data_IF_611052277930
#
_entry.id   IF_611052277930
#
_cell.length_a   1.000
_cell.length_b   1.000
_cell.length_c   1.000
_cell.angle_alpha   90.00
_cell.angle_beta   90.00
_cell.angle_gamma   90.00
#
_symmetry.space_group_name_H-M   'P 1'
#
loop_
_entity.id
_entity.type
_entity.pdbx_description
1 polymer ?
#
# COMPACT_ATOMS: atom_id res chain seq x y z
N UNK A 1 15.64 20.94 43.29
CA UNK A 1 16.74 20.84 41.93
C UNK A 1 16.53 19.33 41.00
N UNK A 2 15.65 18.21 41.51
CA UNK A 2 14.82 16.98 41.39
C UNK A 2 14.06 17.51 40.32
N UNK A 3 13.28 18.41 40.49
CA UNK A 3 12.26 18.99 39.47
C UNK A 3 12.74 19.30 38.36
N UNK A 4 13.72 20.21 37.89
CA UNK A 4 14.22 20.68 36.80
C UNK A 4 15.08 19.93 36.61
N UNK A 5 15.45 18.48 36.85
CA UNK A 5 16.16 17.51 35.84
C UNK A 5 14.93 16.68 35.38
N UNK A 6 13.97 16.40 35.84
CA UNK A 6 12.81 15.47 35.29
C UNK A 6 12.07 16.32 34.26
N UNK A 7 11.90 17.92 34.15
CA UNK A 7 11.82 18.64 33.50
C UNK A 7 12.74 18.67 31.97
N UNK A 8 13.63 18.61 32.49
CA UNK A 8 14.93 18.35 31.18
C UNK A 8 14.92 17.15 30.21
N UNK A 9 14.46 16.12 31.49
CA UNK A 9 14.86 15.16 30.83
C UNK A 9 13.14 14.74 29.92
N UNK A 10 12.27 15.48 30.39
CA UNK A 10 11.17 15.14 29.59
C UNK A 10 10.87 16.20 28.27
N UNK A 11 11.74 17.31 28.45
CA UNK A 11 12.17 18.09 27.27
C UNK A 11 12.85 17.38 26.06
N UNK A 12 13.80 16.67 26.67
CA UNK A 12 14.80 15.83 25.91
C UNK A 12 14.45 15.04 25.31
N UNK A 13 13.17 13.97 25.82
CA UNK A 13 12.70 12.53 25.09
C UNK A 13 11.71 13.57 24.86
N UNK A 14 10.50 14.21 24.52
CA UNK A 14 9.70 14.93 23.26
C UNK A 14 10.81 15.57 22.37
N UNK A 15 11.91 16.34 22.29
CA UNK A 15 12.42 16.77 21.36
C UNK A 15 13.08 15.32 20.20
N UNK A 16 13.84 14.47 20.94
CA UNK A 16 14.30 13.07 20.56
C UNK A 16 12.88 12.17 20.08
N UNK A 17 11.82 12.17 20.41
CA UNK A 17 10.86 11.59 19.60
C UNK A 17 9.89 12.55 18.82
N UNK A 18 9.60 13.43 19.02
CA UNK A 18 8.40 14.34 18.08
C UNK A 18 9.71 14.50 16.59
N UNK A 19 10.78 14.69 16.74
CA UNK A 19 11.88 14.88 15.77
C UNK A 19 12.25 13.73 14.71
N UNK A 20 12.34 12.81 15.11
CA UNK A 20 12.47 11.18 14.22
C UNK A 20 11.48 10.90 14.29
N UNK A 21 10.35 10.71 15.10
CA UNK A 21 9.46 10.17 14.89
C UNK A 21 8.31 11.09 13.37
N UNK A 22 7.84 12.39 13.48
CA UNK A 22 7.37 13.08 12.74
C UNK A 22 8.15 12.97 11.40
N UNK A 23 9.87 13.21 11.39
CA UNK A 23 9.93 12.85 10.04
C UNK A 23 10.17 11.26 9.50
N UNK A 24 9.57 9.88 10.56
CA UNK A 24 9.45 9.12 9.74
C UNK A 24 8.23 8.59 9.78
N UNK A 25 7.01 9.15 10.20
CA UNK A 25 5.72 9.36 9.85
C UNK A 25 5.76 9.89 8.51
N UNK A 26 6.54 11.28 8.22
CA UNK A 26 6.42 11.83 7.15
C UNK A 26 6.75 11.40 5.90
N UNK A 27 8.19 10.34 6.04
CA UNK A 27 8.74 9.28 5.32
C UNK A 27 7.56 8.68 4.30
N UNK A 28 6.57 8.15 5.38
CA UNK A 28 5.27 6.92 4.92
C UNK A 28 4.10 7.91 4.14
N UNK A 29 4.03 8.84 5.01
CA UNK A 29 2.49 9.80 4.61
C UNK A 29 2.70 10.11 3.37
N UNK A 30 3.90 11.26 2.84
CA UNK A 30 4.10 11.58 1.63
C UNK A 30 4.20 10.22 0.59
N UNK A 31 4.44 9.05 0.13
CA UNK A 31 4.38 8.72 -0.35
C UNK A 31 2.82 7.82 -0.76
N UNK A 32 2.25 7.68 0.39
CA UNK A 32 1.01 7.54 0.46
C UNK A 32 -0.21 8.01 -0.43
N UNK A 33 0.17 9.71 0.06
CA UNK A 33 -0.49 10.47 -0.51
C UNK A 33 -0.61 11.07 -1.93
N UNK A 34 0.86 10.69 -2.07
CA UNK A 34 1.17 10.40 -3.64
C UNK A 34 0.40 9.57 -4.79
N UNK A 35 0.09 8.08 -3.96
CA UNK A 35 0.10 7.15 -4.26
C UNK A 35 -2.10 7.76 -4.51
N UNK A 36 -2.51 8.05 -3.13
CA UNK A 36 -4.18 8.40 -3.87
C UNK A 36 -4.71 9.38 -4.35
N UNK A 37 -3.52 10.36 -4.29
CA UNK A 37 -3.73 11.19 -5.18
C UNK A 37 -3.92 10.89 -6.96
N UNK A 38 -2.48 9.83 -7.23
CA UNK A 38 -2.53 9.04 -8.55
C UNK A 38 -4.12 8.25 -8.48
N UNK A 39 -4.22 7.99 -7.71
CA UNK A 39 -5.53 7.15 -7.81
C UNK A 39 -6.91 8.01 -7.87
N UNK A 40 -7.05 9.16 -7.57
CA UNK A 40 -8.17 10.37 -7.63
C UNK A 40 -8.21 10.74 -8.94
N UNK A 41 -6.65 10.67 -9.29
CA UNK A 41 -6.45 11.36 -10.97
C UNK A 41 -7.21 10.28 -11.66
N UNK A 42 -6.69 9.29 -12.13
CA UNK A 42 -6.98 8.10 -12.72
C UNK A 42 -8.70 8.03 -13.06
N UNK A 43 -8.79 8.14 -11.12
CA UNK A 43 -10.46 7.72 -11.56
C UNK A 43 -11.82 9.29 -12.16
N UNK A 44 -11.31 10.28 -12.20
CA UNK A 44 -11.62 11.67 -12.99
C UNK A 44 -11.56 10.98 -14.47
N UNK A 45 -10.21 10.76 -14.99
CA UNK A 45 -9.64 10.55 -16.11
C UNK A 45 -10.89 9.52 -17.01
N UNK A 46 -11.05 8.44 -16.16
CA UNK A 46 -11.67 7.44 -16.74
C UNK A 46 -13.15 7.47 -16.36
N UNK A 47 -13.60 8.50 -15.79
CA UNK A 47 -15.07 9.02 -15.34
C UNK A 47 -15.40 10.15 -17.04
N UNK A 48 -14.15 11.18 -17.13
CA UNK A 48 -14.15 11.48 -18.42
C UNK A 48 -14.13 10.62 -20.06
N UNK A 49 -13.78 9.97 -19.92
CA UNK A 49 -13.63 8.89 -20.76
C UNK A 49 -15.25 8.12 -21.10
N UNK A 50 -15.48 7.29 -20.00
CA UNK A 50 -16.80 6.89 -20.07
C UNK A 50 -17.88 7.74 -19.96
N UNK A 51 -18.16 9.14 -19.72
CA UNK A 51 -19.18 10.27 -19.80
C UNK A 51 -19.55 10.76 -20.89
N UNK A 52 -18.24 10.04 -21.92
CA UNK A 52 -18.33 10.14 -23.66
C UNK A 52 -19.07 9.57 -24.57
N UNK A 53 -19.54 7.79 -23.66
CA UNK A 53 -20.63 7.11 -24.10
C UNK A 53 -21.81 7.07 -23.71
N UNK A 54 -22.11 8.45 -22.87
CA UNK A 54 -23.30 8.43 -22.96
C UNK A 54 -24.11 9.31 -21.14
N UNK A 55 -25.21 8.86 -20.99
CA UNK A 55 -25.42 9.28 -19.77
C UNK A 55 -25.82 7.62 -19.47
N UNK A 56 -26.24 6.62 -19.93
CA UNK A 56 -26.51 5.03 -19.31
C UNK A 56 -25.27 4.74 -19.19
N UNK A 57 -24.01 4.92 -19.88
CA UNK A 57 -22.77 4.67 -19.54
C UNK A 57 -22.24 5.02 -17.96
N UNK A 58 -22.66 6.31 -17.74
CA UNK A 58 -22.03 6.98 -16.59
C UNK A 58 -22.56 6.19 -15.52
N UNK A 59 -23.99 6.07 -15.62
CA UNK A 59 -25.01 5.24 -14.88
C UNK A 59 -24.57 4.08 -14.31
N UNK A 60 -24.09 3.42 -15.60
CA UNK A 60 -23.56 1.76 -15.16
C UNK A 60 -22.40 1.61 -14.50
N UNK A 61 -21.57 2.08 -15.31
CA UNK A 61 -20.04 2.61 -14.35
C UNK A 61 -20.16 2.54 -13.09
N UNK A 62 -21.28 4.23 -12.33
CA UNK A 62 -21.35 4.16 -11.25
C UNK A 62 -22.29 3.41 -10.09
N UNK A 63 -22.87 2.35 -10.70
CA UNK A 63 -24.04 1.56 -10.01
C UNK A 63 -22.34 0.58 -9.48
N UNK A 64 -21.45 -0.16 -10.56
CA UNK A 64 -21.11 -1.25 -10.57
C UNK A 64 -19.48 -0.34 -9.57
N UNK A 65 -19.28 0.98 -9.45
CA UNK A 65 -18.01 1.64 -8.48
C UNK A 65 -18.69 1.59 -7.20
N UNK A 66 -19.88 1.12 -6.96
CA UNK A 66 -20.76 1.34 -5.27
C UNK A 66 -20.93 -0.47 -5.22
N UNK A 67 -20.62 -1.05 -6.16
CA UNK A 67 -20.64 -2.83 -5.81
C UNK A 67 -18.97 -3.31 -5.35
N UNK A 68 -17.81 -2.50 -6.48
CA UNK A 68 -16.59 -2.25 -5.96
C UNK A 68 -16.47 -1.97 -4.63
N UNK A 69 -16.97 -1.25 -4.64
CA UNK A 69 -16.94 0.10 -2.97
C UNK A 69 -17.14 -1.16 -1.77
N UNK A 70 -18.03 -1.34 -2.07
CA UNK A 70 -18.57 -2.58 -1.03
C UNK A 70 -17.57 -3.77 -0.83
N UNK A 71 -17.18 -4.32 -1.98
CA UNK A 71 -16.20 -5.56 -2.18
C UNK A 71 -14.99 -4.58 -1.06
N UNK A 72 -14.50 -3.65 -1.56
CA UNK A 72 -13.12 -2.83 -0.85
C UNK A 72 -13.64 -3.14 0.99
N UNK A 73 -14.85 -2.64 0.66
CA UNK A 73 -14.80 -2.35 2.54
C UNK A 73 -14.63 -3.96 2.87
N UNK A 74 -15.10 -4.65 2.46
CA UNK A 74 -14.92 -6.22 3.33
C UNK A 74 -13.64 -6.42 3.03
N UNK A 75 -12.54 -6.42 2.49
CA UNK A 75 -11.25 -6.58 2.22
C UNK A 75 -10.04 -5.55 3.25
N UNK A 76 -10.63 -4.69 3.23
CA UNK A 76 -10.25 -3.55 4.02
C UNK A 76 -9.51 -4.23 5.94
N UNK A 77 -10.64 -4.52 6.64
CA UNK A 77 -10.15 -5.80 7.60
C UNK A 77 -9.29 -6.71 7.66
N UNK A 78 -9.10 -7.62 6.61
CA UNK A 78 -7.75 -8.57 6.31
C UNK A 78 -6.62 -7.39 6.23
N UNK A 79 -6.32 -6.15 5.15
CA UNK A 79 -5.62 -5.57 4.94
C UNK A 79 -5.34 -5.08 6.38
N UNK A 80 -6.08 -4.14 7.07
CA UNK A 80 -5.33 -3.54 8.28
C UNK A 80 -4.73 -4.60 9.33
N UNK A 81 -5.64 -5.89 9.09
CA UNK A 81 -4.96 -6.95 10.04
C UNK A 81 -3.60 -7.55 10.07
N UNK A 82 -3.55 -7.41 8.53
CA UNK A 82 -2.11 -8.36 7.72
C UNK A 82 -0.81 -6.76 8.15
N UNK A 83 -1.38 -5.90 8.33
CA UNK A 83 -0.19 -4.91 8.57
C UNK A 83 -0.14 -4.52 9.78
N UNK A 84 -0.81 -4.92 10.97
CA UNK A 84 -0.56 -5.33 11.99
C UNK A 84 0.34 -6.39 12.32
N UNK A 85 0.05 -7.46 12.00
CA UNK A 85 0.58 -8.57 12.12
C UNK A 85 2.22 -8.37 11.97
N UNK A 86 2.61 -8.36 10.38
CA UNK A 86 3.58 -8.10 9.70
C UNK A 86 4.43 -7.04 10.50
N UNK A 87 3.65 -6.24 11.21
CA UNK A 87 4.72 -4.85 11.72
C UNK A 87 5.51 -5.14 13.10
N UNK A 88 4.15 -5.87 13.30
CA UNK A 88 4.94 -6.58 15.22
C UNK A 88 5.40 -7.95 15.19
N UNK A 89 5.41 -8.24 14.10
CA UNK A 89 6.51 -8.89 13.67
C UNK A 89 7.56 -8.84 13.44
N UNK A 90 8.05 -7.66 12.62
CA UNK A 90 9.19 -7.11 12.40
C UNK A 90 9.80 -6.06 13.66
N UNK A 91 8.80 -5.76 13.97
CA UNK A 91 9.44 -4.94 15.40
C UNK A 91 9.88 -6.10 16.58
N UNK A 92 9.48 -6.91 16.03
CA UNK A 92 10.30 -7.92 17.50
C UNK A 92 11.10 -9.05 16.98
N UNK A 93 11.70 -8.53 15.63
CA UNK A 93 12.86 -9.04 15.02
C UNK A 93 12.29 -10.46 14.75
N UNK A 94 11.18 -10.87 14.16
CA UNK A 94 10.90 -12.18 14.02
C UNK A 94 10.81 -12.10 11.98
N UNK A 95 11.69 -11.91 11.44
CA UNK A 95 11.41 -12.08 10.01
C UNK A 95 10.81 -12.80 9.04
N UNK A 96 11.15 -14.29 10.13
CA UNK A 96 10.95 -15.46 9.29
C UNK A 96 9.40 -15.82 9.30
N UNK A 97 8.98 -15.11 10.27
CA UNK A 97 7.14 -15.19 10.84
C UNK A 97 6.49 -14.21 10.01
N UNK A 98 7.26 -13.10 9.85
CA UNK A 98 6.47 -11.97 9.05
C UNK A 98 6.31 -12.34 7.49
N UNK A 99 7.26 -13.06 7.43
CA UNK A 99 7.14 -13.72 5.93
C UNK A 99 6.09 -14.91 5.46
N UNK A 100 6.37 -15.81 6.84
CA UNK A 100 4.71 -16.23 7.00
C UNK A 100 3.53 -16.11 6.46
N UNK A 101 3.77 -14.98 7.85
CA UNK A 101 1.94 -14.74 7.89
C UNK A 101 1.81 -13.30 6.38
N UNK A 102 2.55 -12.88 5.70
CA UNK A 102 2.56 -12.48 4.44
C UNK A 102 1.92 -13.62 3.35
N UNK A 103 2.60 -14.79 3.46
CA UNK A 103 2.09 -15.53 2.58
C UNK A 103 0.34 -16.00 2.86
N UNK A 104 0.45 -16.21 4.18
CA UNK A 104 -0.85 -16.91 4.67
C UNK A 104 -1.81 -15.50 4.48
N UNK A 105 -1.62 -14.41 4.43
CA UNK A 105 -2.63 -13.52 4.42
C UNK A 105 -3.01 -13.41 2.82
N UNK A 106 -1.87 -13.54 1.64
CA UNK A 106 -2.03 -13.80 0.46
C UNK A 106 -2.92 -14.59 0.40
N UNK A 107 -3.19 -15.53 0.76
CA UNK A 107 -3.86 -17.21 0.79
C UNK A 107 -5.01 -17.31 0.51
N UNK A 108 -5.32 -16.00 2.27
CA UNK A 108 -6.17 -15.81 2.57
C UNK A 108 -7.10 -15.11 2.16
N UNK A 109 -6.53 -14.20 1.37
CA UNK A 109 -7.26 -12.82 0.23
C UNK A 109 -7.48 -13.48 -0.61
N UNK A 110 -7.00 -14.16 -1.36
CA UNK A 110 -7.30 -15.50 -2.71
C UNK A 110 -8.48 -15.82 -2.20
N UNK A 111 -8.54 -17.06 -0.99
CA UNK A 111 -9.54 -17.60 -0.67
C UNK A 111 -11.12 -16.46 -0.54
N UNK A 112 -10.89 -15.86 0.21
CA UNK A 112 -12.09 -14.82 0.34
C UNK A 112 -12.48 -14.28 -0.38
N UNK A 113 -11.36 -13.38 -1.91
CA UNK A 113 -11.63 -12.93 -3.06
C UNK A 113 -12.66 -13.76 -3.80
N UNK A 114 -12.57 -15.03 -3.89
CA UNK A 114 -13.25 -16.12 -4.44
C UNK A 114 -14.64 -16.21 -3.95
N UNK A 115 -14.76 -16.13 -2.47
CA UNK A 115 -15.90 -15.93 -1.58
C UNK A 115 -16.75 -14.56 -1.71
N UNK A 116 -15.97 -13.48 -2.57
CA UNK A 116 -16.68 -12.44 -3.27
C UNK A 116 -17.16 -12.11 -4.24
N UNK A 117 -16.05 -12.64 -5.33
CA UNK A 117 -16.45 -12.21 -6.37
C UNK A 117 -16.82 -13.44 -7.87
N UNK A 118 -17.19 -14.90 -6.80
CA UNK A 118 -18.68 -15.85 -7.38
C UNK A 118 -19.79 -15.04 -6.87
N UNK A 119 -20.55 -14.70 -6.21
CA UNK A 119 -21.63 -14.26 -6.11
C UNK A 119 -21.49 -12.77 -7.05
N UNK A 120 -20.93 -11.93 -6.70
CA UNK A 120 -20.85 -10.77 -7.81
C UNK A 120 -20.98 -11.03 -8.83
N UNK A 121 -20.58 -11.84 -9.50
CA UNK A 121 -20.08 -12.27 -11.01
C UNK A 121 -22.01 -12.97 -11.07
N UNK A 122 -22.32 -13.95 -10.79
CA UNK A 122 -23.51 -14.39 -10.99
C UNK A 122 -25.04 -13.30 -10.63
N UNK A 123 -24.70 -12.71 -9.54
CA UNK A 123 -25.90 -11.90 -9.41
C UNK A 123 -25.73 -10.72 -9.65
N UNK A 124 -24.83 -10.22 -11.01
CA UNK A 124 -24.41 -9.07 -11.32
C UNK A 124 -25.76 -8.09 -11.96
N UNK A 125 -26.66 -9.34 -12.66
CA UNK A 125 -27.54 -9.05 -12.97
C UNK A 125 -28.64 -8.10 -11.97
N UNK A 126 -29.11 -8.87 -11.13
CA UNK A 126 -29.73 -8.53 -9.90
C UNK A 126 -29.41 -7.80 -8.97
N UNK A 127 -28.54 -7.40 -8.80
CA UNK A 127 -27.63 -6.48 -7.95
C UNK A 127 -28.09 -5.21 -8.57
N UNK A 128 -27.25 -4.75 -10.12
CA UNK A 128 -28.10 -3.77 -10.99
C UNK A 128 -29.32 -3.43 -10.79
N UNK A 129 -30.47 -4.26 -10.89
CA UNK A 129 -31.84 -4.00 -10.76
C UNK A 129 -32.24 -3.75 -9.61
N UNK A 130 -32.06 -4.31 -8.48
CA UNK A 130 -32.01 -3.66 -6.93
C UNK A 130 -31.78 -2.40 -7.00
N UNK A 131 -30.65 -2.25 -7.40
CA UNK A 131 -30.26 -1.05 -7.03
C UNK A 131 -30.85 0.11 -8.25
N UNK A 132 -31.97 0.15 -8.68
CA UNK A 132 -32.72 0.91 -9.41
C UNK A 132 -32.37 1.11 -11.29
N UNK A 133 -31.85 -0.03 -11.65
CA UNK A 133 -30.89 0.41 -12.86
C UNK A 133 -32.01 -0.50 -14.19
N UNK A 134 -32.17 0.32 -15.08
CA UNK A 134 -33.41 -0.23 -15.79
C UNK A 134 -33.06 0.04 -17.65
N UNK A 135 -33.44 -0.55 -18.64
CA UNK A 135 -32.77 -0.76 -19.38
C UNK A 135 -31.90 -1.05 -20.14
N UNK A 136 -31.44 0.15 -20.86
CA UNK A 136 -29.73 -0.01 -21.58
C UNK A 136 -29.10 0.33 -20.66
N UNK A 137 -29.23 0.70 -19.40
CA UNK A 137 -27.98 0.72 -18.14
C UNK A 137 -27.73 -0.81 -17.40
N UNK A 138 -28.85 -1.52 -17.50
CA UNK A 138 -28.79 -3.16 -16.86
C UNK A 138 -27.79 -3.48 -18.02
N UNK A 139 -28.22 -3.41 -19.70
CA UNK A 139 -27.29 -4.18 -20.78
C UNK A 139 -25.90 -3.98 -20.73
N UNK A 140 -25.95 -2.38 -20.35
CA UNK A 140 -24.52 -2.02 -20.37
C UNK A 140 -23.35 -2.56 -19.37
N UNK A 141 -24.02 -2.14 -17.69
CA UNK A 141 -23.54 -2.44 -17.04
C UNK A 141 -23.63 -3.84 -16.07
N UNK A 142 -24.11 -5.16 -17.23
CA UNK A 142 -24.01 -6.19 -16.65
C UNK A 142 -22.32 -6.72 -16.98
N UNK A 143 -21.94 -6.52 -18.53
CA UNK A 143 -20.89 -7.04 -18.39
C UNK A 143 -19.60 -6.26 -18.11
N UNK A 144 -19.82 -5.06 -17.34
CA UNK A 144 -18.96 -4.33 -16.47
C UNK A 144 -18.87 -4.81 -14.93
N UNK A 145 -19.88 -5.29 -14.82
CA UNK A 145 -19.73 -5.66 -13.46
C UNK A 145 -19.19 -6.89 -13.17
N UNK A 146 -19.74 -7.93 -14.44
CA UNK A 146 -18.90 -9.60 -14.52
C UNK A 146 -17.33 -9.48 -14.70
N UNK A 147 -17.33 -8.26 -15.01
CA UNK A 147 -15.48 -8.21 -15.41
C UNK A 147 -15.07 -7.60 -14.25
N UNK A 148 -15.57 -6.49 -13.52
CA UNK A 148 -15.32 -6.27 -12.07
C UNK A 148 -15.06 -7.11 -11.16
N UNK A 149 -16.32 -7.87 -11.15
CA UNK A 149 -16.37 -8.88 -10.21
C UNK A 149 -15.20 -10.31 -10.05
N UNK A 150 -14.54 -10.49 -11.55
CA UNK A 150 -13.42 -11.26 -11.80
C UNK A 150 -12.42 -10.67 -11.51
N UNK A 151 -12.03 -9.17 -11.24
CA UNK A 151 -11.22 -8.54 -10.91
C UNK A 151 -10.93 -8.25 -10.05
N UNK A 152 -12.52 -8.53 -8.87
CA UNK A 152 -12.08 -8.88 -7.61
C UNK A 152 -10.80 -9.69 -6.77
N UNK A 153 -10.50 -10.71 -7.30
CA UNK A 153 -9.60 -11.52 -7.05
C UNK A 153 -8.25 -11.10 -7.53
N UNK A 154 -8.14 -9.92 -8.34
CA UNK A 154 -6.57 -9.57 -8.57
C UNK A 154 -6.87 -8.59 -7.61
N UNK A 155 -7.59 -7.80 -7.69
CA UNK A 155 -7.69 -6.03 -6.38
C UNK A 155 -7.42 -6.67 -5.18
N UNK A 156 -8.04 -7.70 -4.66
CA UNK A 156 -7.67 -8.16 -3.35
C UNK A 156 -6.13 -8.80 -3.68
N UNK A 157 -5.55 -9.25 -3.64
CA UNK A 157 -4.23 -9.54 -3.46
C UNK A 157 -3.32 -8.42 -4.23
N UNK A 158 -3.33 -7.33 -4.53
CA UNK A 158 -2.67 -6.08 -5.15
C UNK A 158 -2.65 -5.47 -3.78
N UNK A 159 -3.99 -5.35 -2.89
CA UNK A 159 -4.26 -4.62 -1.29
C UNK A 159 -2.91 -5.19 -0.82
N UNK A 160 -3.55 -6.82 -0.27
CA UNK A 160 -2.53 -7.50 0.75
C UNK A 160 -1.01 -7.23 0.42
N UNK A 161 -0.70 -7.28 -1.23
CA UNK A 161 1.01 -7.24 -1.41
C UNK A 161 1.00 -5.54 -0.83
N UNK A 162 0.54 -4.69 -1.31
CA UNK A 162 0.59 -3.02 -0.48
C UNK A 162 0.76 -3.17 0.24
N UNK A 163 -0.36 -3.60 1.11
CA UNK A 163 -0.07 -3.84 3.05
C UNK A 163 1.01 -4.64 3.67
N UNK A 164 1.39 -5.41 2.58
CA UNK A 164 2.94 -5.83 3.40
C UNK A 164 4.02 -4.96 3.34
N UNK A 165 4.09 -4.11 1.82
CA UNK A 165 5.56 -3.15 1.56
C UNK A 165 5.43 -1.93 2.56
N UNK A 166 3.71 -2.04 2.99
CA UNK A 166 3.69 -0.84 4.12
C UNK A 166 4.12 -0.66 5.41
N UNK A 167 3.71 -2.04 5.84
CA UNK A 167 4.12 -3.08 7.14
C UNK A 167 5.62 -2.90 7.29
N UNK A 168 6.27 -3.51 6.32
CA UNK A 168 7.74 -3.37 6.37
C UNK A 168 8.81 -2.00 6.87
N UNK A 169 7.48 -0.99 6.57
CA UNK A 169 8.47 0.25 6.17
C UNK A 169 8.75 1.09 4.62
N UNK A 170 8.66 0.44 3.68
CA UNK A 170 8.96 0.96 2.74
C UNK A 170 7.50 0.85 1.57
N UNK A 171 7.01 2.32 1.50
CA UNK A 171 5.75 2.76 1.22
C UNK A 171 5.83 3.35 -0.37
N UNK A 172 7.62 3.40 -0.69
CA UNK A 172 8.38 3.77 -1.83
C UNK A 172 7.67 3.01 -3.20
N UNK A 173 7.74 1.76 -2.97
CA UNK A 173 7.19 0.59 -3.81
C UNK A 173 5.96 0.63 -4.12
N UNK A 174 4.84 0.60 -2.77
CA UNK A 174 3.60 0.58 -3.41
C UNK A 174 2.99 1.94 -4.09
N UNK A 175 4.05 2.88 -3.77
CA UNK A 175 3.82 4.24 -4.40
C UNK A 175 3.79 4.27 -5.66
N UNK A 176 4.89 3.87 -6.32
CA UNK A 176 5.60 3.52 -7.75
C UNK A 176 4.80 2.85 -8.29
N UNK A 177 4.40 1.68 -8.23
CA UNK A 177 3.33 0.80 -8.75
C UNK A 177 2.26 1.16 -8.35
N UNK A 178 1.18 1.43 -7.84
CA UNK A 178 -0.08 2.36 -8.05
C UNK A 178 0.43 3.48 -9.02
N UNK A 179 1.38 4.48 -8.82
CA UNK A 179 1.47 5.11 -10.37
C UNK A 179 1.25 4.87 -11.71
N UNK A 180 2.24 4.31 -11.94
CA UNK A 180 2.47 3.50 -13.36
C UNK A 180 1.27 2.48 -13.54
N UNK A 181 0.79 1.92 -12.44
CA UNK A 181 -0.25 0.98 -13.03
C UNK A 181 -1.22 1.79 -13.06
N UNK A 182 -2.01 3.09 -12.55
CA UNK A 182 -2.98 3.95 -12.66
C UNK A 182 -2.73 4.93 -14.21
N UNK A 183 -1.59 5.00 -14.65
CA UNK A 183 -1.00 5.75 -15.71
C UNK A 183 -1.55 4.85 -16.83
N UNK A 184 -0.72 3.25 -16.89
CA UNK A 184 -1.58 2.04 -17.86
C UNK A 184 -2.64 2.08 -18.00
N UNK A 185 -3.58 2.11 -16.72
CA UNK A 185 -5.04 2.33 -16.71
C UNK A 185 -5.32 3.49 -18.00
N UNK A 186 -4.89 4.86 -17.75
CA UNK A 186 -5.26 5.74 -18.04
C UNK A 186 -5.10 5.56 -19.58
N UNK A 187 -4.18 5.19 -20.22
CA UNK A 187 -3.84 4.86 -21.53
C UNK A 187 -4.33 3.59 -22.10
N UNK A 188 -5.00 2.76 -20.78
CA UNK A 188 -5.47 1.70 -21.90
C UNK A 188 -6.93 1.78 -21.88
N UNK A 189 -7.61 2.37 -20.48
CA UNK A 189 -8.88 2.86 -20.90
C UNK A 189 -9.57 3.22 -22.30
N UNK A 190 -9.54 4.75 -22.60
CA UNK A 190 -9.69 5.20 -24.06
C UNK A 190 -9.58 3.98 -25.23
N UNK A 191 -8.66 3.31 -25.69
CA UNK A 191 -7.50 2.13 -26.04
C UNK A 191 -8.98 0.79 -26.05
N UNK A 192 -9.69 0.58 -25.41
CA UNK A 192 -10.50 -0.39 -24.89
C UNK A 192 -11.71 0.39 -25.42
N UNK A 193 -11.92 1.15 -24.80
CA UNK A 193 -12.98 2.41 -25.14
C UNK A 193 -13.38 2.24 -26.37
N UNK A 194 -12.75 3.08 -27.25
CA UNK A 194 -12.88 3.09 -28.46
C UNK A 194 -12.47 1.82 -29.71
N UNK A 195 -11.82 1.21 -29.05
CA UNK A 195 -10.60 0.27 -29.40
C UNK A 195 -9.85 0.68 -30.78
N UNK A 196 -9.01 -0.10 -30.94
CA UNK A 196 -7.57 0.94 -31.67
C UNK A 196 -7.39 -0.59 -32.77
N UNK A 197 -6.76 -0.31 -33.92
CA UNK A 197 -6.73 -1.11 -34.72
C UNK A 197 -7.54 -2.74 -34.79
N UNK A 198 -7.08 -4.32 -34.45
CA UNK A 198 -7.57 -5.34 -34.43
C UNK A 198 -8.85 -5.15 -33.05
N UNK A 199 -8.55 -4.45 -32.11
CA UNK A 199 -9.45 -4.67 -30.85
C UNK A 199 -10.44 -3.99 -31.22
N UNK A 200 -12.10 -4.34 -30.87
CA UNK A 200 -13.13 -3.79 -31.39
C UNK A 200 -13.56 -3.14 -30.49
N UNK A 201 -13.99 -2.29 -30.92
CA UNK A 201 -14.82 -1.22 -29.57
C UNK A 201 -15.84 -2.16 -28.19
N UNK A 202 -14.80 -1.83 -27.07
CA UNK A 202 -15.51 -2.51 -26.31
C UNK A 202 -16.78 -1.98 -25.22
N UNK A 203 -16.79 -0.28 -25.61
CA UNK A 203 -17.73 0.27 -25.21
C UNK A 203 -17.10 0.33 -23.21
N UNK A 204 -18.36 0.42 -22.27
CA UNK A 204 -18.22 0.38 -20.73
C UNK A 204 -17.52 -1.40 -20.16
N UNK A 205 -17.57 -2.09 -20.94
CA UNK A 205 -16.92 -3.28 -20.68
C UNK A 205 -14.87 -3.01 -20.77
N UNK A 206 -14.86 -2.06 -21.80
CA UNK A 206 -13.34 -1.46 -22.23
C UNK A 206 -13.08 -1.23 -20.85
N UNK A 207 -13.83 -0.09 -20.70
CA UNK A 207 -13.31 0.32 -19.13
C UNK A 207 -12.95 -0.52 -17.85
N UNK A 208 -13.86 -1.22 -18.09
CA UNK A 208 -13.54 -2.56 -16.76
C UNK A 208 -12.67 -3.24 -16.95
N UNK A 209 -12.30 -3.78 -18.10
CA UNK A 209 -11.52 -4.39 -18.34
C UNK A 209 -10.01 -3.66 -18.56
N UNK A 210 -9.67 -2.66 -19.23
CA UNK A 210 -8.48 -1.28 -18.85
C UNK A 210 -8.05 -1.37 -17.00
N UNK A 211 -9.07 -1.80 -16.11
CA UNK A 211 -8.82 -1.67 -14.59
C UNK A 211 -8.37 -2.94 -14.28
N UNK A 212 -8.68 -3.96 -14.74
CA UNK A 212 -8.17 -5.29 -14.75
C UNK A 212 -7.02 -5.46 -14.61
N UNK A 213 -6.70 -5.35 -16.02
CA UNK A 213 -5.40 -5.19 -16.89
C UNK A 213 -4.39 -4.42 -16.13
N UNK A 214 -4.75 -3.31 -15.73
CA UNK A 214 -3.63 -2.55 -14.98
C UNK A 214 -3.18 -2.92 -13.88
N UNK A 215 -4.22 -3.78 -12.72
CA UNK A 215 -4.35 -4.07 -12.11
C UNK A 215 -3.50 -5.58 -11.91
N UNK A 216 -3.36 -6.14 -12.82
CA UNK A 216 -3.15 -7.32 -13.29
C UNK A 216 -1.41 -6.76 -13.23
N UNK A 217 -1.42 -5.75 -13.92
CA UNK A 217 0.22 -5.78 -13.73
C UNK A 217 0.88 -4.88 -12.71
N UNK A 218 -0.21 -4.59 -12.09
CA UNK A 218 0.29 -4.20 -10.83
C UNK A 218 0.97 -5.19 -9.67
N UNK A 219 0.17 -6.27 -9.69
CA UNK A 219 -0.48 -7.55 -9.23
C UNK A 219 1.20 -8.19 -9.39
N UNK A 220 1.22 -8.23 -10.65
CA UNK A 220 2.67 -8.90 -11.42
C UNK A 220 4.06 -8.43 -11.01
N UNK A 221 4.16 -7.07 -10.84
CA UNK A 221 5.07 -6.21 -10.06
C UNK A 221 5.32 -6.47 -8.66
N UNK A 222 4.34 -6.82 -8.12
CA UNK A 222 4.11 -6.82 -7.15
C UNK A 222 4.95 -8.28 -6.05
N UNK A 223 4.16 -9.49 -6.68
CA UNK A 223 4.79 -10.55 -6.97
C UNK A 223 6.05 -11.02 -7.14
N UNK A 224 6.85 -10.56 -8.06
CA UNK A 224 8.35 -10.22 -8.77
C UNK A 224 8.75 -10.12 -7.69
N UNK A 225 8.51 -8.81 -7.14
CA UNK A 225 9.34 -8.22 -5.72
C UNK A 225 8.71 -8.78 -4.55
N UNK A 226 8.18 -9.29 -4.16
CA UNK A 226 7.88 -10.30 -2.88
C UNK A 226 8.77 -11.36 -3.17
N UNK A 227 8.62 -12.14 -4.34
CA UNK A 227 9.35 -13.24 -4.21
C UNK A 227 10.73 -12.90 -4.41
N UNK A 228 11.30 -11.94 -4.58
CA UNK A 228 12.70 -11.40 -4.87
C UNK A 228 12.92 -11.02 -3.30
N UNK A 229 12.32 -10.30 -2.59
CA UNK A 229 12.84 -10.17 -1.12
C UNK A 229 12.33 -10.82 0.27
N UNK A 230 11.21 -11.84 0.27
CA UNK A 230 11.06 -13.01 1.13
C UNK A 230 11.98 -14.08 0.80
N UNK A 231 12.38 -14.22 -0.95
CA UNK A 231 13.25 -15.72 -0.82
C UNK A 231 14.30 -16.49 0.34
N UNK A 232 14.72 -15.16 0.71
CA UNK A 232 15.90 -15.41 2.10
C UNK A 232 14.95 -15.92 2.84
N UNK A 233 13.81 -15.77 3.30
CA UNK A 233 13.10 -16.37 4.94
C UNK A 233 11.85 -17.49 4.15
N UNK A 234 12.26 -18.21 3.41
CA UNK A 234 11.55 -19.19 3.28
C UNK A 234 11.99 -20.38 3.34
N UNK A 235 11.00 -21.56 4.03
CA UNK A 235 11.52 -22.63 4.89
C UNK A 235 12.18 -23.93 3.61
N UNK A 236 12.40 -23.32 2.24
CA UNK A 236 12.89 -24.23 1.26
C UNK A 236 14.40 -23.86 1.53
N UNK A 237 15.03 -23.31 2.28
CA UNK A 237 16.40 -23.27 2.47
C UNK A 237 16.73 -23.26 3.76
N UNK A 238 16.73 -24.45 4.41
CA UNK A 238 17.87 -24.71 5.48
C UNK A 238 18.83 -24.39 5.33
N UNK A 239 19.45 -23.30 5.02
CA UNK A 239 20.96 -23.48 5.00
C UNK A 239 21.40 -22.24 4.95
N UNK A 240 21.96 -21.27 5.76
CA UNK A 240 22.79 -20.33 6.25
C UNK A 240 22.13 -19.22 5.61
N UNK A 241 20.82 -18.62 6.59
CA UNK A 241 20.77 -16.64 6.24
C UNK A 241 21.87 -15.84 6.00
N UNK A 242 22.22 -15.36 4.82
CA UNK A 242 23.05 -14.33 4.91
C UNK A 242 23.12 -13.18 6.07
N UNK A 243 24.04 -12.96 7.18
CA UNK A 243 23.69 -11.95 7.93
C UNK A 243 23.18 -10.28 7.29
N UNK A 244 22.04 -9.83 8.06
CA UNK A 244 21.47 -8.73 7.61
C UNK A 244 22.70 -7.32 7.66
N UNK A 245 22.18 -6.41 6.90
CA UNK A 245 22.40 -4.77 6.80
C UNK A 245 23.01 -4.66 8.34
N UNK A 246 23.98 -4.89 9.39
CA UNK A 246 24.12 -4.26 10.39
C UNK A 246 23.54 -3.05 10.94
N UNK A 247 22.82 -3.05 12.40
CA UNK A 247 22.63 -1.74 12.87
C UNK A 247 23.74 -0.20 13.07
N UNK A 248 24.48 -0.49 12.11
CA UNK A 248 25.44 0.15 12.42
C UNK A 248 25.15 2.09 12.03
N UNK A 249 24.30 2.41 12.29
CA UNK A 249 24.10 3.85 12.73
C UNK A 249 23.24 4.48 14.15
N UNK A 250 22.94 3.06 14.96
CA UNK A 250 22.71 3.36 16.35
C UNK A 250 23.89 3.28 17.75
N UNK A 251 24.85 2.71 17.05
CA UNK A 251 26.35 2.04 18.07
C UNK A 251 26.71 3.31 17.79
N UNK A 252 27.27 3.89 16.92
CA UNK A 252 28.39 5.55 16.45
C UNK A 252 28.00 6.65 16.84
N UNK A 253 26.53 6.59 17.44
CA UNK A 253 25.58 7.94 17.82
C UNK A 253 25.62 7.51 19.73
N UNK A 254 25.32 6.45 20.10
CA UNK A 254 26.38 5.95 21.59
C UNK A 254 27.92 6.38 22.42
N UNK A 255 28.35 5.67 20.84
CA UNK A 255 30.24 6.15 21.63
C UNK A 255 30.66 7.78 20.81
N UNK A 256 29.79 8.04 20.01
CA UNK A 256 30.44 9.45 19.88
C UNK A 256 29.88 10.36 21.43
N UNK A 257 28.33 9.95 21.75
CA UNK A 257 27.84 10.82 22.80
C UNK A 257 28.86 10.14 23.97
N UNK A 258 29.24 9.17 24.49
CA UNK A 258 30.13 9.10 25.44
C UNK A 258 31.35 9.54 25.29
N UNK A 259 32.17 9.42 24.25
CA UNK A 259 33.22 10.01 23.72
C UNK A 259 33.13 11.81 23.70
N UNK A 260 32.24 12.57 23.23
CA UNK A 260 31.69 13.81 24.15
C UNK A 260 32.09 14.24 25.37
N UNK A 261 30.97 13.54 25.79
CA UNK A 261 30.91 13.76 27.57
C UNK A 261 31.87 13.51 28.26
N UNK A 262 33.11 12.89 27.65
CA UNK A 262 34.23 12.49 28.47
C UNK A 262 35.39 13.65 28.07
N UNK A 263 35.38 13.93 27.11
CA UNK A 263 36.15 15.30 26.31
C UNK A 263 35.78 16.60 27.42
N UNK A 264 34.36 16.67 27.35
CA UNK A 264 33.81 18.14 28.17
C UNK A 264 34.47 18.14 29.46
N UNK A 265 34.12 16.77 30.05
CA UNK A 265 34.47 16.65 32.05
C UNK A 265 35.91 17.14 31.60
N UNK A 266 37.17 16.59 30.54
CA UNK A 266 38.23 16.51 30.81
C UNK A 266 38.42 18.46 30.47
N UNK A 267 37.86 19.34 29.28
CA UNK A 267 38.49 20.82 29.45
C UNK A 267 37.52 21.60 30.07
N UNK A 268 36.45 20.91 31.28
CA UNK A 268 35.81 22.60 32.58
C UNK A 268 37.10 21.80 33.34
N UNK A 269 37.75 20.18 33.65
CA UNK A 269 38.30 20.48 34.60
C UNK A 269 39.96 21.23 34.36
N UNK A 270 40.41 21.33 33.27
CA UNK A 270 41.46 22.21 32.83
C UNK A 270 41.15 23.43 33.10
N UNK A 271 40.07 24.20 33.21
CA UNK A 271 39.98 25.42 33.45
C UNK A 271 39.96 25.70 34.72
N UNK A 272 39.73 25.15 35.81
CA UNK A 272 39.15 25.57 36.92
C UNK A 272 40.92 25.25 37.27
N UNK A 273 41.88 24.91 37.09
CA UNK A 273 42.77 24.68 37.50
C UNK A 273 43.80 25.72 37.03
N UNK A 274 43.68 27.18 35.89
CA UNK A 274 44.44 27.82 35.27
C UNK A 274 43.70 29.36 35.63
N UNK A 275 43.33 29.41 37.02
CA UNK A 275 42.58 30.58 37.22
C UNK A 275 43.06 31.02 38.11
N UNK A 276 44.23 30.35 38.86
CA UNK A 276 44.80 31.32 40.49
C UNK A 276 46.24 31.03 40.00
N UNK A 277 46.68 32.66 38.91
CA UNK A 277 47.56 33.12 38.92
C UNK A 277 47.76 34.59 38.38
N UNK A 278 47.21 35.43 38.85
CA UNK A 278 47.56 37.14 39.21
C UNK A 278 46.54 37.37 40.02
#
# INVERSE_FOLDING_TARGET
>A
MEEAAAIQTQLAASEVTEGKIIRTAWRQAWPMTVAQFASAAYTLVDMFFVGKLGRDAIAAVALGGIVDNVSWIIMTGVVIANKVFISREIGAGRWKEAAHSSYQSLLFGFVLSLFVAIPCFFLARETLIVMGAQGEVVTQGLGYLQILSLGVLVSFQVQVARSIFEAVGDPKIPMKILVVSNILNAILAPALIWGVGIIPALGVNGAALAVVLARLFALGWFMILLRRRLRPYLPVHATGSPPLPSEGRGSDLRDASHENCSRLRHRRLGRLRGGSAN
#
